data_IF_728290865020
#
_entry.id   IF_728290865020
#
_cell.length_a   1.000
_cell.length_b   1.000
_cell.length_c   1.000
_cell.angle_alpha   90.00
_cell.angle_beta   90.00
_cell.angle_gamma   90.00
#
_symmetry.space_group_name_H-M   'P 1'
#
loop_
_entity.id
_entity.type
_entity.pdbx_description
1 polymer ?
#
# COMPACT_ATOMS: atom_id res chain seq x y z
N UNK A 1 -14.16 -70.32 47.39
CA UNK A 1 -15.16 -70.95 46.23
C UNK A 1 -15.99 -69.78 45.84
N UNK A 2 -15.75 -68.95 44.74
CA UNK A 2 -15.27 -69.37 43.71
C UNK A 2 -15.08 -68.44 42.60
N UNK A 3 -14.08 -68.56 42.17
CA UNK A 3 -13.34 -67.49 41.13
C UNK A 3 -14.46 -67.47 39.95
N UNK A 4 -14.95 -66.16 39.07
CA UNK A 4 -14.96 -66.40 37.43
C UNK A 4 -14.80 -65.10 36.49
N UNK A 5 -13.39 -65.90 35.91
CA UNK A 5 -13.19 -64.93 35.57
C UNK A 5 -13.20 -64.38 34.02
N UNK A 6 -14.24 -63.43 33.53
CA UNK A 6 -14.39 -63.38 32.29
C UNK A 6 -13.28 -62.97 31.10
N UNK A 7 -12.76 -63.75 30.53
CA UNK A 7 -12.15 -63.54 28.94
C UNK A 7 -12.76 -63.05 28.34
N UNK A 8 -12.72 -61.88 27.62
CA UNK A 8 -13.04 -61.11 26.39
C UNK A 8 -11.95 -61.49 25.01
N UNK A 9 -13.08 -62.32 24.38
CA UNK A 9 -12.02 -62.98 23.29
C UNK A 9 -11.56 -61.40 22.34
N UNK A 10 -9.93 -61.73 22.04
CA UNK A 10 -9.17 -60.56 21.15
C UNK A 10 -9.81 -60.29 19.84
N UNK A 11 -11.49 -60.42 19.31
CA UNK A 11 -11.94 -60.31 18.43
C UNK A 11 -13.28 -58.96 18.51
N UNK A 12 -13.17 -58.94 19.59
CA UNK A 12 -14.41 -57.74 20.54
C UNK A 12 -13.33 -56.66 20.70
N UNK A 13 -12.41 -56.34 20.51
CA UNK A 13 -11.08 -55.01 20.49
C UNK A 13 -10.97 -54.50 19.44
N UNK A 14 -11.00 -55.20 17.90
CA UNK A 14 -10.81 -54.43 17.13
C UNK A 14 -12.07 -53.78 16.28
N UNK A 15 -13.32 -54.32 16.52
CA UNK A 15 -14.62 -53.11 15.99
C UNK A 15 -14.31 -52.15 16.81
N UNK A 16 -14.40 -51.71 17.92
CA UNK A 16 -14.64 -50.23 18.66
C UNK A 16 -13.84 -48.97 18.36
N UNK A 17 -12.28 -49.52 17.93
CA UNK A 17 -11.33 -48.53 17.54
C UNK A 17 -11.31 -47.41 16.69
N UNK A 18 -12.03 -47.87 15.36
CA UNK A 18 -12.31 -47.12 13.94
C UNK A 18 -13.14 -46.65 13.47
N UNK A 19 -14.37 -46.60 14.56
CA UNK A 19 -15.64 -45.88 14.19
C UNK A 19 -15.26 -44.35 14.91
N UNK A 20 -14.16 -44.14 15.92
CA UNK A 20 -13.98 -42.42 16.13
C UNK A 20 -12.99 -41.98 15.50
N UNK A 21 -12.14 -42.59 14.96
CA UNK A 21 -11.00 -41.52 14.52
C UNK A 21 -11.93 -41.03 13.05
N UNK A 22 -12.62 -41.35 12.87
CA UNK A 22 -13.17 -41.30 11.03
C UNK A 22 -14.19 -40.28 11.36
N UNK A 23 -14.65 -40.36 12.66
CA UNK A 23 -15.85 -39.24 13.02
C UNK A 23 -15.23 -37.60 13.48
N UNK A 24 -13.89 -38.10 14.13
CA UNK A 24 -13.01 -36.92 14.86
C UNK A 24 -12.32 -36.02 13.89
N UNK A 25 -11.96 -37.13 12.74
CA UNK A 25 -11.16 -35.95 11.16
C UNK A 25 -12.32 -35.25 10.42
N UNK A 26 -13.47 -35.92 10.14
CA UNK A 26 -14.85 -35.70 9.30
C UNK A 26 -15.21 -33.99 10.22
N UNK A 27 -15.20 -34.11 11.46
CA UNK A 27 -15.24 -32.58 12.64
C UNK A 27 -14.47 -31.49 12.48
N UNK A 28 -13.52 -31.82 11.86
CA UNK A 28 -12.24 -30.76 12.31
C UNK A 28 -12.37 -30.46 10.83
N UNK A 29 -12.88 -31.07 9.76
CA UNK A 29 -12.92 -30.67 8.22
C UNK A 29 -13.71 -29.16 8.24
N UNK A 30 -15.06 -29.51 9.06
CA UNK A 30 -16.32 -28.44 9.14
C UNK A 30 -16.15 -27.19 9.69
N UNK A 31 -15.59 -26.68 10.40
CA UNK A 31 -15.58 -25.25 11.36
C UNK A 31 -14.18 -24.57 10.57
N UNK A 32 -13.90 -24.41 9.12
CA UNK A 32 -13.04 -23.60 9.23
C UNK A 32 -13.80 -22.34 8.64
N UNK A 33 -14.03 -21.46 9.59
CA UNK A 33 -14.67 -19.68 8.79
C UNK A 33 -14.44 -19.28 7.44
N UNK A 34 -14.95 -19.35 6.67
CA UNK A 34 -15.01 -19.17 5.18
C UNK A 34 -13.67 -17.65 5.38
N UNK A 35 -12.59 -18.41 4.89
CA UNK A 35 -11.53 -17.40 4.06
C UNK A 35 -12.10 -16.05 3.83
N UNK A 36 -11.79 -14.77 4.47
CA UNK A 36 -12.27 -13.47 3.76
C UNK A 36 -11.57 -13.49 2.52
N UNK A 37 -12.36 -12.92 1.32
CA UNK A 37 -11.54 -12.56 0.42
C UNK A 37 -10.66 -11.82 0.27
N UNK A 38 -9.25 -12.06 -0.48
CA UNK A 38 -8.16 -10.87 0.06
C UNK A 38 -8.69 -9.68 -1.17
N UNK A 39 -8.07 -8.30 -0.27
CA UNK A 39 -8.14 -7.57 -0.97
C UNK A 39 -6.66 -7.20 -1.62
N UNK A 40 -6.54 -6.26 -2.77
CA UNK A 40 -5.22 -6.72 -3.32
C UNK A 40 -5.27 -4.93 -3.90
N UNK A 41 -4.70 -4.16 -3.38
CA UNK A 41 -4.67 -2.37 -4.29
C UNK A 41 -3.50 -2.71 -5.27
N UNK A 42 -3.47 -1.75 -5.85
CA UNK A 42 -2.14 -1.04 -6.41
C UNK A 42 -2.32 0.38 -6.49
N UNK A 43 -1.11 1.20 -5.64
CA UNK A 43 -1.20 2.39 -5.82
C UNK A 43 -0.20 3.00 -6.28
N UNK A 44 -0.02 4.44 -6.79
CA UNK A 44 0.84 4.79 -7.22
C UNK A 44 0.82 6.24 -7.10
N UNK A 45 2.13 7.25 -6.54
CA UNK A 45 2.78 8.51 -5.91
C UNK A 45 2.81 9.23 -7.20
N UNK A 46 1.62 9.88 -7.32
CA UNK A 46 2.13 10.86 -9.03
C UNK A 46 2.75 12.15 -8.59
N UNK A 47 4.21 11.75 -8.52
CA UNK A 47 5.46 12.85 -8.47
C UNK A 47 6.27 12.27 -8.78
N UNK A 48 7.54 12.93 -8.88
CA UNK A 48 9.02 12.67 -9.39
C UNK A 48 9.76 12.44 -8.30
N UNK A 49 10.16 11.05 -8.43
CA UNK A 49 11.14 10.17 -7.18
C UNK A 49 12.55 10.40 -7.08
N UNK A 50 13.01 10.36 -6.56
CA UNK A 50 14.17 10.85 -6.12
C UNK A 50 15.37 9.57 -6.99
N UNK A 51 16.28 10.32 -7.62
CA UNK A 51 16.77 9.78 -8.72
C UNK A 51 16.62 9.59 -10.29
N UNK A 52 15.12 9.84 -10.02
CA UNK A 52 14.41 9.52 -11.36
C UNK A 52 13.75 10.87 -12.09
N UNK A 53 13.52 10.51 -13.25
CA UNK A 53 14.41 9.05 -14.11
C UNK A 53 15.45 9.26 -14.12
N UNK A 54 16.53 10.35 -13.97
CA UNK A 54 17.69 9.54 -14.16
C UNK A 54 18.69 9.56 -12.76
N UNK A 55 19.21 8.34 -12.42
CA UNK A 55 20.38 8.28 -11.19
C UNK A 55 21.21 9.11 -11.10
N UNK A 56 21.13 9.91 -9.92
CA UNK A 56 21.99 10.80 -9.55
C UNK A 56 21.23 12.08 -9.66
N UNK A 57 19.90 12.51 -9.94
CA UNK A 57 19.44 13.69 -10.01
C UNK A 57 18.89 13.99 -8.32
N UNK A 58 19.44 15.14 -8.18
CA UNK A 58 19.16 15.22 -6.50
C UNK A 58 18.48 16.28 -6.16
N UNK A 59 18.36 17.33 -7.46
CA UNK A 59 17.24 18.24 -7.16
C UNK A 59 15.68 17.78 -7.42
N UNK A 60 15.36 16.16 -6.95
CA UNK A 60 14.07 15.72 -6.77
C UNK A 60 12.65 16.85 -6.03
N UNK A 61 13.61 17.08 -5.32
CA UNK A 61 12.45 18.16 -4.31
C UNK A 61 11.78 19.67 -4.81
N UNK A 62 12.88 19.77 -5.57
CA UNK A 62 12.13 21.10 -6.79
C UNK A 62 11.43 20.50 -7.91
N UNK A 63 11.03 19.35 -8.09
CA UNK A 63 10.76 19.15 -9.22
C UNK A 63 9.43 17.58 -8.99
N UNK A 64 9.51 17.50 -7.36
CA UNK A 64 8.01 16.72 -7.42
C UNK A 64 6.60 17.02 -7.94
N UNK A 65 6.36 18.22 -8.04
CA UNK A 65 5.13 18.13 -8.89
C UNK A 65 5.15 18.24 -10.39
N UNK A 66 6.68 18.46 -11.03
CA UNK A 66 6.70 18.64 -12.06
C UNK A 66 7.03 17.63 -13.22
N UNK A 67 6.33 16.75 -13.31
CA UNK A 67 5.88 15.27 -13.68
C UNK A 67 6.17 15.39 -15.50
N UNK A 68 7.62 14.75 -15.75
CA UNK A 68 7.37 14.65 -17.21
C UNK A 68 6.56 14.12 -17.89
N UNK A 69 6.65 14.08 -19.48
CA UNK A 69 5.75 13.31 -19.90
C UNK A 69 5.35 12.08 -20.32
N UNK A 70 6.53 11.26 -19.85
CA UNK A 70 7.05 9.86 -20.06
C UNK A 70 6.30 9.01 -18.34
N UNK A 71 6.36 9.97 -17.47
CA UNK A 71 5.76 9.87 -16.12
C UNK A 71 4.04 9.95 -16.20
N UNK A 72 3.70 10.93 -16.96
CA UNK A 72 2.29 11.04 -17.29
C UNK A 72 1.73 9.98 -18.18
N UNK A 73 2.33 9.42 -19.02
CA UNK A 73 1.90 8.48 -20.03
C UNK A 73 1.73 7.42 -19.38
N UNK A 74 3.17 6.94 -18.55
CA UNK A 74 2.86 6.05 -17.73
C UNK A 74 1.99 5.65 -16.51
N UNK A 75 1.56 6.78 -16.38
CA UNK A 75 0.26 6.53 -15.30
C UNK A 75 -0.64 6.57 -16.12
N UNK A 76 -1.15 7.17 -16.90
CA UNK A 76 -2.56 6.75 -17.77
C UNK A 76 -2.08 5.33 -18.50
N UNK A 77 -1.47 4.82 -18.80
CA UNK A 77 -0.97 3.59 -19.42
C UNK A 77 -1.22 2.33 -18.22
N UNK A 78 -0.52 2.69 -17.08
CA UNK A 78 -1.59 1.77 -15.93
C UNK A 78 -2.72 1.78 -15.59
N UNK A 79 -3.06 2.78 -15.56
CA UNK A 79 -4.32 3.00 -15.29
C UNK A 79 -5.45 1.75 -16.13
N UNK A 80 -4.92 2.11 -17.46
CA UNK A 80 -6.27 1.29 -18.30
C UNK A 80 -5.48 -0.49 -18.69
N UNK A 81 -4.57 -0.51 -18.16
CA UNK A 81 -3.94 -1.96 -17.80
C UNK A 81 -4.83 -2.35 -16.46
N UNK A 82 -5.01 -2.08 -15.43
CA UNK A 82 -5.58 -2.57 -14.14
C UNK A 82 -7.26 -2.98 -14.51
N UNK A 83 -7.53 -1.60 -15.08
CA UNK A 83 -9.17 -1.41 -16.06
C UNK A 83 -9.53 -2.90 -16.74
N UNK A 84 -8.28 -3.40 -17.56
CA UNK A 84 -8.69 -4.55 -18.88
C UNK A 84 -8.83 -5.73 -17.53
N UNK A 85 -8.87 -5.74 -16.53
CA UNK A 85 -8.20 -7.01 -15.61
C UNK A 85 -10.16 -6.81 -14.35
N UNK A 86 -10.41 -5.60 -15.04
CA UNK A 86 -11.57 -5.36 -14.09
C UNK A 86 -11.16 -4.38 -12.28
N UNK A 87 -10.13 -4.06 -12.23
CA UNK A 87 -9.73 -3.49 -11.23
C UNK A 87 -9.23 -1.50 -11.47
N UNK A 88 -8.98 -1.27 -10.08
CA UNK A 88 -8.84 0.68 -10.70
C UNK A 88 -7.51 0.49 -9.65
N UNK A 89 -6.25 1.56 -10.08
CA UNK A 89 -5.41 1.97 -9.44
C UNK A 89 -5.39 3.04 -8.71
N UNK A 90 -5.12 3.27 -6.87
CA UNK A 90 -5.90 4.22 -6.41
C UNK A 90 -4.39 5.26 -6.77
N UNK A 91 -4.73 6.22 -7.13
CA UNK A 91 -3.58 7.23 -7.47
C UNK A 91 -3.27 8.31 -5.59
N UNK A 92 -2.42 9.08 -5.64
CA UNK A 92 -1.57 9.85 -4.32
C UNK A 92 -1.40 10.75 -5.62
N UNK A 93 -1.65 12.08 -5.23
CA UNK A 93 -0.91 13.32 -6.21
C UNK A 93 -0.70 14.34 -5.19
N UNK A 94 0.78 14.63 -4.93
CA UNK A 94 1.44 15.79 -4.95
C UNK A 94 0.49 17.13 -5.41
N UNK A 95 -0.44 17.93 -5.24
CA UNK A 95 -0.70 19.16 -5.68
C UNK A 95 -0.17 19.69 -6.45
N UNK A 96 1.00 20.14 -6.40
CA UNK A 96 1.78 21.05 -7.50
C UNK A 96 1.94 20.40 -8.55
N UNK A 97 1.62 19.24 -9.09
CA UNK A 97 1.41 19.02 -10.00
C UNK A 97 0.46 18.99 -10.88
N UNK A 98 -0.82 19.94 -10.42
CA UNK A 98 -1.67 21.03 -11.13
C UNK A 98 -1.15 22.24 -11.08
N UNK A 99 0.23 22.65 -10.86
CA UNK A 99 0.13 23.62 -11.44
C UNK A 99 0.89 23.61 -12.80
N UNK A 100 1.34 22.47 -13.29
CA UNK A 100 1.20 22.20 -14.86
C UNK A 100 -0.03 22.64 -15.53
N UNK A 101 0.39 23.50 -16.56
CA UNK A 101 -0.79 23.99 -17.83
C UNK A 101 -1.74 22.94 -18.18
N UNK A 102 -1.56 21.61 -18.92
CA UNK A 102 -1.65 20.39 -18.71
C UNK A 102 -2.12 19.39 -17.92
N UNK A 103 -3.40 19.14 -17.40
CA UNK A 103 -3.73 18.30 -16.75
C UNK A 103 -5.02 17.45 -17.37
N UNK A 104 -4.95 17.37 -18.17
CA UNK A 104 -6.18 16.45 -18.98
C UNK A 104 -6.04 15.47 -18.69
N UNK A 105 -4.39 14.23 -18.56
CA UNK A 105 -3.92 13.43 -18.47
C UNK A 105 -4.65 12.90 -16.73
N UNK A 106 -4.76 13.73 -16.06
CA UNK A 106 -5.02 13.17 -14.72
C UNK A 106 -6.56 13.59 -14.27
N UNK A 107 -7.29 14.21 -14.83
CA UNK A 107 -8.60 14.44 -15.42
C UNK A 107 -9.25 12.94 -15.97
N UNK A 108 -8.42 12.78 -17.11
CA UNK A 108 -8.65 11.14 -17.81
C UNK A 108 -8.65 9.92 -16.97
N UNK A 109 -7.33 10.19 -15.81
CA UNK A 109 -7.68 9.41 -14.87
C UNK A 109 -9.00 9.47 -14.20
N UNK A 110 -8.85 10.26 -13.31
CA UNK A 110 -10.03 10.59 -12.25
C UNK A 110 -11.90 10.01 -13.20
N UNK A 111 -11.94 10.37 -14.50
CA UNK A 111 -13.44 10.09 -15.22
C UNK A 111 -13.05 8.65 -15.46
N UNK A 112 -12.39 8.20 -15.53
CA UNK A 112 -12.31 6.57 -15.74
C UNK A 112 -12.42 5.81 -14.44
N UNK A 113 -12.83 6.40 -13.50
CA UNK A 113 -13.25 6.14 -12.20
C UNK A 113 -11.83 5.46 -11.15
N UNK A 114 -10.81 5.68 -11.33
CA UNK A 114 -9.50 5.64 -10.69
C UNK A 114 -9.68 6.76 -9.48
N UNK A 115 -9.83 6.41 -8.59
CA UNK A 115 -9.34 7.54 -7.27
C UNK A 115 -8.22 8.28 -6.98
N UNK A 116 -8.46 9.41 -6.35
CA UNK A 116 -6.95 10.07 -6.21
C UNK A 116 -6.96 10.73 -4.86
N UNK A 117 -6.07 10.49 -4.27
CA UNK A 117 -6.27 10.27 -2.55
C UNK A 117 -5.02 12.17 -3.26
N UNK A 118 -4.85 12.57 -1.85
CA UNK A 118 -4.20 13.79 -1.18
C UNK A 118 -2.93 13.05 -0.54
N UNK A 119 -1.64 13.87 -1.29
CA UNK A 119 0.06 13.65 -0.76
C UNK A 119 0.14 15.11 -0.70
N UNK A 120 -0.18 15.95 -0.14
CA UNK A 120 -0.25 16.95 0.37
C UNK A 120 0.35 18.08 -0.79
N UNK A 121 0.45 19.02 -0.40
CA UNK A 121 1.14 20.08 -1.58
C UNK A 121 2.00 20.26 -2.19
N UNK A 122 3.02 20.53 -1.25
CA UNK A 122 4.82 20.55 -1.17
C UNK A 122 4.91 18.85 -1.21
N UNK A 123 4.98 17.60 -1.05
CA UNK A 123 5.06 16.48 -0.50
C UNK A 123 6.25 16.97 1.07
N UNK A 124 5.16 17.02 1.95
CA UNK A 124 5.75 18.22 3.78
C UNK A 124 5.84 16.60 4.20
N UNK A 125 7.01 16.28 5.12
CA UNK A 125 6.98 15.61 5.98
C UNK A 125 6.47 15.64 7.29
N UNK A 126 5.10 14.76 7.43
CA UNK A 126 4.45 14.86 8.30
C UNK A 126 4.80 14.42 10.07
N UNK A 127 5.98 13.85 9.80
CA UNK A 127 6.69 13.48 11.49
C UNK A 127 7.70 14.59 11.49
N UNK A 128 7.80 16.03 10.77
CA UNK A 128 8.59 16.78 10.89
C UNK A 128 8.24 17.73 12.43
N UNK A 129 9.63 18.32 13.43
CA UNK A 129 9.38 18.29 14.40
C UNK A 129 9.65 20.20 14.50
N UNK A 130 10.52 20.28 13.70
CA UNK A 130 10.95 21.85 12.73
C UNK A 130 10.67 22.39 11.39
N UNK A 131 9.95 23.66 11.70
CA UNK A 131 8.98 24.22 9.94
C UNK A 131 10.21 24.07 9.04
N UNK A 132 11.41 24.11 8.51
CA UNK A 132 12.31 24.12 7.58
C UNK A 132 12.83 22.52 7.54
N UNK A 133 12.09 21.52 8.21
CA UNK A 133 12.87 20.02 8.33
C UNK A 133 11.23 19.42 7.29
N UNK A 134 9.78 20.15 7.28
CA UNK A 134 8.96 19.88 6.47
C UNK A 134 9.49 19.47 5.35
N UNK A 135 9.83 20.18 4.56
CA UNK A 135 10.37 20.16 3.12
C UNK A 135 11.69 20.75 2.94
N UNK A 136 12.29 20.38 2.13
CA UNK A 136 13.69 20.38 1.56
C UNK A 136 13.65 22.27 1.17
N UNK A 137 12.65 22.44 0.28
CA UNK A 137 12.28 23.65 -0.43
C UNK A 137 12.14 24.81 0.54
N UNK A 138 11.84 24.32 1.68
CA UNK A 138 11.60 25.38 2.55
C UNK A 138 13.02 25.93 3.38
N UNK A 139 13.86 25.32 3.26
CA UNK A 139 15.16 25.22 3.32
C UNK A 139 15.83 26.42 2.38
N UNK A 140 15.76 26.44 1.05
CA UNK A 140 16.25 27.25 0.52
C UNK A 140 15.03 28.28 0.15
N UNK A 141 13.92 28.10 0.47
CA UNK A 141 12.62 29.68 0.72
C UNK A 141 12.21 29.29 1.38
N UNK A 142 13.09 30.05 2.64
CA UNK A 142 12.44 30.10 4.12
C UNK A 142 11.44 30.98 4.44
N UNK A 143 11.00 31.69 3.41
CA UNK A 143 9.86 33.08 3.33
C UNK A 143 8.47 32.67 3.05
N UNK A 144 8.27 30.89 2.55
CA UNK A 144 7.12 30.45 1.93
C UNK A 144 5.89 30.25 3.21
N UNK A 145 7.30 30.01 4.47
CA UNK A 145 6.70 29.57 6.11
C UNK A 145 6.99 29.99 6.83
N UNK A 146 7.95 31.37 6.76
CA UNK A 146 7.96 32.03 7.40
C UNK A 146 6.60 32.54 9.20
N UNK A 147 7.41 32.75 9.84
CA UNK A 147 6.19 32.95 10.79
C UNK A 147 5.31 31.32 11.50
N UNK A 148 5.30 30.46 10.61
CA UNK A 148 4.15 29.76 10.95
C UNK A 148 4.98 28.35 11.47
N UNK A 149 4.09 27.40 12.38
CA UNK A 149 4.83 26.49 12.88
C UNK A 149 4.59 25.30 12.09
N UNK A 150 5.09 24.06 12.30
CA UNK A 150 4.82 22.72 12.22
C UNK A 150 3.59 22.31 11.81
N UNK A 151 2.77 22.59 13.00
CA UNK A 151 0.72 22.30 12.44
C UNK A 151 0.24 23.38 11.66
N UNK A 152 0.73 24.40 11.30
CA UNK A 152 0.66 25.19 10.35
C UNK A 152 0.29 25.22 9.07
N UNK A 153 1.81 24.78 9.19
CA UNK A 153 2.37 23.93 7.52
C UNK A 153 1.77 22.83 7.59
N UNK A 154 1.84 21.99 8.04
CA UNK A 154 1.10 20.68 7.75
C UNK A 154 -0.23 21.13 7.46
N UNK A 155 -1.52 21.60 7.97
CA UNK A 155 -2.64 21.80 7.88
C UNK A 155 -3.05 22.84 6.63
N UNK A 156 -1.99 23.49 6.24
CA UNK A 156 -1.82 24.41 4.84
C UNK A 156 -1.63 23.72 3.84
N UNK A 157 -0.90 22.76 3.78
CA UNK A 157 -0.17 21.82 2.57
C UNK A 157 -1.19 20.64 2.39
N UNK A 158 -1.79 19.87 3.52
CA UNK A 158 -2.71 19.50 3.16
C UNK A 158 -4.58 19.69 2.80
N UNK A 159 -4.93 20.70 3.43
CA UNK A 159 -5.52 21.72 2.65
C UNK A 159 -5.61 21.97 1.13
N UNK A 160 -4.58 22.66 0.94
CA UNK A 160 -4.35 23.38 -0.04
C UNK A 160 -4.22 22.22 -1.56
N UNK A 161 -4.06 21.30 -0.96
CA UNK A 161 -3.95 20.05 -1.54
C UNK A 161 -5.10 19.46 -2.03
N UNK A 162 -5.76 19.12 -1.32
CA UNK A 162 -7.44 19.12 -1.19
C UNK A 162 -8.32 19.88 -2.84
N UNK A 163 -7.90 21.79 -2.04
CA UNK A 163 -8.60 22.60 -2.51
C UNK A 163 -8.49 22.51 -4.33
N UNK A 164 -6.80 22.45 -4.20
CA UNK A 164 -6.43 22.50 -5.82
C UNK A 164 -6.82 21.08 -6.61
N UNK A 165 -6.66 19.78 -5.89
CA UNK A 165 -7.50 19.13 -6.67
C UNK A 165 -9.56 18.99 -6.74
N UNK A 166 -9.77 19.73 -5.75
CA UNK A 166 -11.14 19.92 -6.10
C UNK A 166 -11.63 21.12 -7.50
N UNK A 167 -10.68 22.30 -6.95
CA UNK A 167 -10.64 23.27 -8.17
C UNK A 167 -10.21 23.75 -9.42
N UNK A 168 -9.15 22.56 -9.21
CA UNK A 168 -8.31 22.44 -10.87
C UNK A 168 -8.91 21.13 -11.54
N UNK A 169 -9.04 19.95 -10.91
CA UNK A 169 -9.19 18.69 -11.47
C UNK A 169 -10.57 17.76 -11.37
N UNK A 170 -11.06 18.84 -10.28
CA UNK A 170 -12.98 18.44 -9.97
C UNK A 170 -12.64 17.06 -9.43
N UNK A 171 -11.62 16.86 -8.46
CA UNK A 171 -11.44 15.56 -7.95
C UNK A 171 -12.13 15.46 -6.34
N UNK A 172 -12.81 15.24 -5.90
CA UNK A 172 -13.32 14.98 -4.46
C UNK A 172 -12.09 13.82 -3.69
N UNK A 173 -11.65 14.14 -2.50
CA UNK A 173 -10.22 13.63 -1.97
C UNK A 173 -11.13 12.47 -0.96
N UNK A 174 -10.95 11.41 -0.78
CA UNK A 174 -11.07 10.71 0.65
C UNK A 174 -10.80 9.77 1.73
N UNK A 175 -9.28 10.17 0.99
CA UNK A 175 -7.96 9.41 1.79
C UNK A 175 -6.80 10.41 1.44
N UNK A 176 -5.70 9.75 2.58
CA UNK A 176 -4.96 10.69 2.49
C UNK A 176 -3.46 9.41 2.46
N UNK A 177 -2.28 9.77 1.98
CA UNK A 177 -1.36 9.45 2.10
C UNK A 177 0.02 10.46 2.26
N UNK A 178 0.83 9.86 3.34
CA UNK A 178 1.37 11.04 3.70
C UNK A 178 3.15 10.87 2.81
N UNK A 179 3.52 11.98 2.57
CA UNK A 179 5.10 11.82 2.08
C UNK A 179 5.66 11.24 2.50
N UNK A 180 6.38 9.89 2.13
CA UNK A 180 7.13 8.82 3.17
C UNK A 180 6.36 8.16 3.68
N UNK A 181 6.75 6.77 3.93
CA UNK A 181 5.97 5.94 4.94
C UNK A 181 6.80 5.73 6.40
N UNK A 182 6.27 5.57 7.40
CA UNK A 182 6.87 5.34 8.87
C UNK A 182 6.27 4.02 9.49
N UNK A 183 7.73 3.38 9.83
CA UNK A 183 7.42 2.09 10.62
C UNK A 183 6.78 1.63 11.10
N UNK A 184 5.92 2.99 12.15
CA UNK A 184 5.40 2.88 13.11
C UNK A 184 4.09 3.80 12.73
N UNK A 185 3.63 3.67 11.52
CA UNK A 185 2.85 4.90 11.05
C UNK A 185 2.33 5.86 11.87
N UNK A 186 1.07 6.55 12.06
CA UNK A 186 1.06 7.89 12.79
C UNK A 186 0.93 7.63 14.56
N UNK A 187 1.25 6.20 14.75
CA UNK A 187 0.94 6.00 16.44
C UNK A 187 1.57 7.00 17.16
N UNK A 188 2.52 7.64 17.05
CA UNK A 188 3.06 8.78 17.60
C UNK A 188 2.90 10.63 17.51
N UNK A 189 2.11 10.19 16.49
CA UNK A 189 1.49 11.30 16.07
C UNK A 189 0.20 11.64 16.18
N UNK A 190 -0.48 11.59 16.99
CA UNK A 190 -1.93 11.72 17.53
C UNK A 190 -2.39 13.26 17.09
N UNK A 191 -1.66 14.30 17.08
CA UNK A 191 -1.49 15.49 16.46
C UNK A 191 -2.02 15.21 14.79
N UNK A 192 -0.98 14.90 14.20
CA UNK A 192 -1.20 14.60 12.85
C UNK A 192 -2.39 13.81 12.52
N UNK A 193 -2.73 12.88 13.07
CA UNK A 193 -3.86 11.75 13.27
C UNK A 193 -5.37 12.70 13.31
N UNK A 194 -5.57 13.94 14.28
CA UNK A 194 -6.51 14.73 14.60
C UNK A 194 -6.79 15.54 13.52
N UNK A 195 -5.48 15.91 13.25
CA UNK A 195 -5.51 17.10 12.11
C UNK A 195 -6.00 16.46 10.36
N UNK A 196 -5.33 15.51 10.21
CA UNK A 196 -6.08 14.84 9.37
C UNK A 196 -7.79 14.39 9.47
N UNK A 197 -8.76 14.07 10.69
CA UNK A 197 -10.07 13.79 10.67
C UNK A 197 -10.57 15.35 10.70
N UNK A 198 -9.83 16.13 11.13
CA UNK A 198 -10.49 17.54 11.01
C UNK A 198 -10.46 18.06 9.59
N UNK A 199 -9.37 17.81 8.79
CA UNK A 199 -9.15 18.17 6.93
C UNK A 199 -10.40 16.95 6.56
N UNK A 200 -11.33 16.27 7.11
CA UNK A 200 -12.14 15.29 6.46
C UNK A 200 -11.91 14.09 6.20
N UNK A 201 -10.63 14.01 6.33
CA UNK A 201 -10.06 12.16 6.22
C UNK A 201 -10.74 11.14 6.73
N UNK A 202 -11.04 10.24 6.77
CA UNK A 202 -11.30 8.95 6.85
C UNK A 202 -10.62 7.88 7.14
N UNK A 203 -9.37 7.65 6.87
CA UNK A 203 -8.33 6.58 6.04
C UNK A 203 -6.86 7.71 5.50
N UNK A 204 -5.86 6.86 6.21
CA UNK A 204 -4.35 7.25 5.82
C UNK A 204 -3.68 5.70 5.69
N UNK A 205 -2.75 6.30 4.23
CA UNK A 205 -1.57 5.42 4.08
C UNK A 205 -0.07 6.05 4.75
N UNK A 206 0.01 5.31 5.58
CA UNK A 206 1.45 6.10 6.68
C UNK A 206 2.22 4.71 6.87
N UNK A 207 1.92 4.02 7.52
CA UNK A 207 2.40 2.84 8.25
C UNK A 207 3.24 2.26 6.93
N UNK A 208 4.37 1.59 7.22
CA UNK A 208 5.54 1.37 5.90
C UNK A 208 6.06 -0.58 7.02
N UNK A 209 6.27 -0.91 6.69
CA UNK A 209 6.25 -2.41 8.14
C UNK A 209 7.92 -2.73 7.75
N UNK A 210 9.00 -2.51 8.51
CA UNK A 210 10.42 -2.88 8.55
C UNK A 210 10.51 -4.13 7.85
N UNK A 211 11.54 -4.46 7.22
CA UNK A 211 12.55 -5.36 6.92
C UNK A 211 13.84 -5.67 6.46
N UNK A 212 14.17 -6.50 6.19
CA UNK A 212 15.58 -7.15 6.17
C UNK A 212 15.58 -6.22 4.74
N UNK A 213 16.96 -5.54 4.01
CA UNK A 213 17.33 -5.32 3.13
C UNK A 213 18.56 -5.91 2.82
N UNK A 214 18.88 -6.19 1.09
CA UNK A 214 20.25 -6.50 0.63
C UNK A 214 20.81 -5.52 0.35
N UNK A 215 22.37 -5.63 0.51
CA UNK A 215 23.45 -4.60 -0.18
C UNK A 215 23.20 -4.07 -1.31
N UNK A 216 23.30 -2.92 -1.56
CA UNK A 216 23.09 -2.80 -3.12
C UNK A 216 23.55 -3.34 -3.91
N UNK A 217 22.75 -3.68 -4.84
CA UNK A 217 23.14 -4.07 -6.34
C UNK A 217 22.88 -5.52 -6.25
N UNK A 218 22.92 -6.27 -4.51
CA UNK A 218 22.71 -7.48 -4.62
C UNK A 218 21.25 -8.17 -4.99
N UNK A 219 21.13 -9.18 -5.22
CA UNK A 219 19.52 -9.79 -4.95
C UNK A 219 19.19 -10.02 -3.58
N UNK A 220 17.93 -10.52 -3.25
CA UNK A 220 17.71 -10.89 -2.07
C UNK A 220 18.10 -12.22 -1.22
N UNK A 221 18.50 -12.68 -0.81
CA UNK A 221 18.27 -13.97 -0.25
C UNK A 221 16.87 -14.50 0.03
N UNK A 222 17.12 -15.79 -0.34
CA UNK A 222 15.48 -16.39 -0.03
C UNK A 222 15.35 -16.08 1.97
N UNK A 223 16.09 -15.62 2.65
CA UNK A 223 16.24 -15.42 3.80
C UNK A 223 15.15 -13.53 4.06
N UNK A 224 15.83 -12.92 3.34
CA UNK A 224 15.55 -11.47 2.71
C UNK A 224 13.93 -11.37 2.19
N UNK A 225 13.29 -12.71 1.26
CA UNK A 225 12.31 -12.80 0.93
C UNK A 225 11.86 -13.32 1.74
N UNK A 226 11.81 -14.35 2.64
CA UNK A 226 10.72 -14.83 3.95
C UNK A 226 10.69 -13.38 4.71
N UNK A 227 11.32 -12.87 4.89
CA UNK A 227 11.59 -11.43 5.71
C UNK A 227 10.74 -10.87 5.37
N UNK A 228 10.10 -9.96 3.91
CA UNK A 228 9.73 -9.13 3.48
C UNK A 228 7.95 -10.05 3.53
N UNK A 229 7.57 -11.21 3.45
CA UNK A 229 6.37 -11.95 3.48
C UNK A 229 5.93 -11.81 4.93
N UNK A 230 7.04 -12.49 5.94
CA UNK A 230 6.74 -12.00 7.53
C UNK A 230 6.29 -10.65 7.50
N UNK A 231 6.89 -9.63 7.34
CA UNK A 231 6.43 -8.19 7.59
C UNK A 231 4.94 -8.11 7.31
N UNK A 232 4.71 -8.55 5.76
CA UNK A 232 3.14 -8.28 5.41
C UNK A 232 2.31 -8.20 6.29
N UNK A 233 2.19 -9.45 7.19
CA UNK A 233 1.26 -9.17 8.82
C UNK A 233 0.82 -8.18 9.21
N UNK A 234 2.40 -7.35 9.04
CA UNK A 234 2.10 -5.99 10.01
C UNK A 234 1.86 -4.83 8.96
N UNK A 235 1.58 -5.05 7.98
CA UNK A 235 0.83 -4.04 6.61
C UNK A 235 -0.64 -4.84 6.54
N UNK A 236 -1.58 -5.09 7.83
CA UNK A 236 -2.65 -5.00 7.40
C UNK A 236 -3.48 -3.59 8.12
N UNK A 237 -5.00 -3.55 7.82
CA UNK A 237 -5.30 -2.02 8.00
C UNK A 237 -5.84 -2.40 9.69
N UNK A 238 -5.92 -1.37 10.62
CA UNK A 238 -6.47 -1.03 12.07
C UNK A 238 -7.08 0.20 11.94
N UNK A 239 -7.72 0.66 12.92
CA UNK A 239 -8.12 1.70 13.83
C UNK A 239 -7.41 2.77 14.69
N UNK A 240 -6.72 3.72 14.83
CA UNK A 240 -6.20 4.52 15.67
C UNK A 240 -7.21 5.07 16.31
N UNK A 241 -7.07 5.43 17.93
CA UNK A 241 -7.45 6.17 18.45
C UNK A 241 -8.67 6.98 18.73
N UNK A 242 -7.79 7.98 17.45
CA UNK A 242 -8.86 9.11 16.68
C UNK A 242 -10.32 8.69 16.08
N UNK A 243 -9.96 7.39 15.77
CA UNK A 243 -11.26 7.15 14.57
C UNK A 243 -11.07 6.78 13.16
N UNK A 244 -9.41 7.86 13.01
CA UNK A 244 -8.75 7.16 11.69
C UNK A 244 -8.57 6.12 11.22
N UNK A 245 -8.32 5.49 9.99
CA UNK A 245 -7.72 4.18 9.65
C UNK A 245 -6.53 4.29 8.87
N UNK A 246 -6.21 3.27 9.38
CA UNK A 246 -4.72 2.97 8.82
C UNK A 246 -4.93 1.93 7.96
N UNK A 247 -4.50 2.05 6.29
CA UNK A 247 -4.17 1.20 5.48
C UNK A 247 -2.69 1.06 5.06
N UNK A 248 -1.89 0.43 5.99
CA UNK A 248 -0.40 0.30 5.87
C UNK A 248 0.06 -0.33 4.24
N UNK A 249 1.00 0.46 4.07
CA UNK A 249 1.93 -0.40 2.71
C UNK A 249 2.53 -1.52 3.15
N UNK A 250 2.25 -1.90 2.03
CA UNK A 250 3.35 -3.66 1.91
C UNK A 250 4.39 -3.59 1.67
N UNK A 251 4.91 -4.39 2.63
CA UNK A 251 6.76 -4.13 2.63
C UNK A 251 8.06 -3.77 1.92
N UNK A 252 7.37 -4.34 0.75
CA UNK A 252 8.18 -3.82 -0.17
C UNK A 252 7.29 -2.95 -1.58
N UNK A 253 8.34 -1.82 -1.52
CA UNK A 253 7.87 -0.78 -3.14
C UNK A 253 9.20 -0.57 -4.08
N UNK A 254 8.67 -0.34 -5.06
CA UNK A 254 9.94 0.53 -5.87
C UNK A 254 10.95 1.06 -5.29
N UNK A 255 10.50 2.02 -4.52
CA UNK A 255 12.06 2.99 -3.50
C UNK A 255 12.47 1.85 -3.02
N UNK A 256 12.29 0.43 -1.56
CA UNK A 256 12.76 -0.56 -1.54
C UNK A 256 13.27 -1.44 -2.08
N UNK A 257 13.11 -1.82 -3.41
CA UNK A 257 13.92 -2.26 -4.45
C UNK A 257 14.63 -1.89 -5.29
N UNK A 258 14.52 -0.84 -6.12
CA UNK A 258 15.16 -0.05 -7.07
C UNK A 258 15.82 1.05 -6.44
N UNK A 259 15.38 2.06 -5.98
CA UNK A 259 16.50 3.04 -5.19
C UNK A 259 16.63 2.55 -4.00
N UNK A 260 16.60 2.00 -2.92
CA UNK A 260 17.55 1.46 -2.04
C UNK A 260 18.19 0.58 -2.26
N UNK A 261 18.18 -0.51 -2.92
CA UNK A 261 18.71 -2.39 -2.69
C UNK A 261 19.16 -2.43 -4.21
N UNK A 262 19.01 -1.78 -5.34
CA UNK A 262 19.20 -1.73 -6.58
C UNK A 262 19.30 -2.80 -6.89
N UNK A 263 17.59 -3.86 -6.95
CA UNK A 263 17.27 -5.08 -6.91
C UNK A 263 16.87 -4.88 -8.67
N UNK A 264 17.28 -6.13 -9.75
CA UNK A 264 16.64 -6.01 -11.03
C UNK A 264 14.83 -6.38 -10.93
N UNK A 265 14.70 -5.74 -12.18
CA UNK A 265 12.83 -6.07 -12.16
C UNK A 265 12.59 -7.62 -11.81
N UNK A 266 12.84 -9.05 -12.22
CA UNK A 266 12.80 -9.94 -11.68
C UNK A 266 12.80 -10.66 -10.22
N UNK A 267 13.57 -9.88 -9.08
CA UNK A 267 14.08 -9.81 -7.69
C UNK A 267 12.37 -9.35 -7.31
N UNK A 268 12.03 -7.90 -7.86
CA UNK A 268 10.77 -7.73 -7.17
C UNK A 268 9.55 -7.69 -7.91
N UNK A 269 9.54 -8.69 -8.92
CA UNK A 269 8.40 -9.44 -9.42
C UNK A 269 8.18 -10.76 -8.12
N UNK A 270 9.10 -11.18 -7.56
CA UNK A 270 9.53 -12.78 -7.06
C UNK A 270 9.17 -12.10 -5.60
N UNK A 271 9.33 -10.72 -5.29
CA UNK A 271 8.84 -10.46 -3.62
C UNK A 271 7.29 -9.76 -3.64
N UNK A 272 7.24 -9.35 -5.05
CA UNK A 272 5.71 -8.93 -5.12
C UNK A 272 4.43 -10.41 -5.27
N UNK A 273 4.82 -11.03 -6.13
CA UNK A 273 4.61 -12.75 -6.15
C UNK A 273 4.16 -13.25 -4.50
N UNK A 274 5.43 -13.58 -3.75
CA UNK A 274 5.14 -13.76 -2.22
C UNK A 274 4.59 -13.52 -1.50
N UNK A 275 4.07 -12.07 -1.77
CA UNK A 275 3.14 -10.84 -0.68
C UNK A 275 1.77 -11.35 -0.86
N UNK A 276 1.63 -11.32 -2.39
CA UNK A 276 0.49 -11.37 -3.02
C UNK A 276 0.14 -12.75 -2.55
N UNK A 277 0.78 -13.62 -2.65
CA UNK A 277 0.21 -15.20 -2.79
C UNK A 277 -0.11 -15.10 -1.19
N UNK A 278 0.72 -14.66 -0.08
CA UNK A 278 0.57 -14.58 0.97
C UNK A 278 -0.67 -13.88 1.53
N UNK A 279 -1.15 -12.80 1.28
CA UNK A 279 -2.59 -11.57 0.96
C UNK A 279 -3.94 -12.88 0.48
N UNK A 280 -3.70 -13.55 -0.46
CA UNK A 280 -4.58 -14.51 -1.31
C UNK A 280 -4.74 -15.49 -0.39
N UNK A 281 -3.80 -16.45 0.53
CA UNK A 281 -3.60 -17.33 1.39
C UNK A 281 -4.06 -16.98 3.03
N UNK A 282 -4.18 -16.22 3.53
CA UNK A 282 -4.70 -15.57 4.68
C UNK A 282 -5.61 -14.60 4.41
N UNK A 283 -6.80 -14.13 3.59
CA UNK A 283 -7.31 -13.49 3.18
C UNK A 283 -6.99 -11.82 3.81
N UNK A 284 -5.85 -11.98 3.66
CA UNK A 284 -5.13 -10.32 4.15
C UNK A 284 -5.67 -9.02 3.19
N UNK A 285 -4.87 -8.25 3.54
CA UNK A 285 -4.76 -7.06 2.70
C UNK A 285 -3.37 -7.06 1.74
N UNK A 286 -3.27 -6.73 0.74
CA UNK A 286 -1.86 -6.33 -0.14
C UNK A 286 -1.92 -5.26 -0.82
N UNK A 287 -1.46 -3.73 -0.51
CA UNK A 287 -1.32 -2.74 -0.83
C UNK A 287 0.30 -2.42 -1.84
N UNK A 288 0.50 -2.41 -3.01
CA UNK A 288 1.31 -2.18 -3.77
C UNK A 288 1.70 -0.45 -3.74
N UNK A 289 2.60 -0.30 -3.45
CA UNK A 289 3.21 0.95 -3.57
C UNK A 289 4.28 1.16 -4.84
N UNK A 290 4.11 2.12 -5.92
CA UNK A 290 4.99 2.17 -7.04
C UNK A 290 5.36 4.19 -6.77
N UNK A 291 5.74 4.32 -7.96
CA UNK A 291 5.75 5.96 -8.18
C UNK A 291 5.83 5.41 -10.43
N UNK A 292 5.41 6.08 -10.59
CA UNK A 292 5.34 6.29 -12.35
C UNK A 292 6.73 6.61 -12.76
N UNK A 293 7.23 7.28 -12.00
CA UNK A 293 8.98 8.35 -12.33
C UNK A 293 9.94 7.34 -12.29
N UNK A 294 9.80 6.13 -11.10
CA UNK A 294 10.82 5.40 -11.20
C UNK A 294 10.71 3.90 -11.90
N UNK A 295 8.87 3.81 -11.90
CA UNK A 295 8.81 2.65 -12.66
C UNK A 295 8.69 2.76 -14.29
N UNK A 296 8.62 3.71 -15.06
CA UNK A 296 8.89 3.73 -16.38
C UNK A 296 10.16 3.79 -16.72
N UNK A 297 11.11 3.65 -15.67
CA UNK A 297 12.60 3.17 -16.18
C UNK A 297 13.14 2.16 -15.74
N UNK A 298 12.58 1.30 -14.41
CA UNK A 298 12.59 -0.02 -13.86
C UNK A 298 12.08 -1.33 -14.39
N UNK A 299 10.70 -0.58 -14.78
CA UNK A 299 9.19 -1.71 -15.16
C UNK A 299 8.86 -1.09 -16.56
N UNK A 300 9.21 -0.21 -18.05
CA UNK A 300 8.66 0.01 -18.65
C UNK A 300 7.95 -1.27 -19.63
N UNK A 301 7.79 -1.85 -18.87
CA UNK A 301 6.71 -3.04 -19.92
C UNK A 301 5.49 -3.23 -18.62
N UNK A 302 5.47 -2.26 -17.71
CA UNK A 302 4.07 -2.46 -16.23
C UNK A 302 4.68 -3.94 -15.84
N UNK A 303 5.53 -5.34 -16.11
CA UNK A 303 5.03 -6.66 -15.36
C UNK A 303 4.24 -6.56 -14.06
N UNK A 304 5.06 -5.55 -12.99
CA UNK A 304 4.55 -5.45 -11.87
C UNK A 304 2.91 -5.20 -11.88
N UNK A 305 2.81 -4.72 -12.48
CA UNK A 305 1.16 -4.10 -12.16
C UNK A 305 0.49 -5.47 -12.88
N UNK A 306 0.86 -6.14 -14.63
CA UNK A 306 0.06 -7.42 -14.98
C UNK A 306 0.32 -8.21 -13.90
N UNK A 307 1.65 -8.71 -13.37
CA UNK A 307 1.88 -9.85 -12.54
C UNK A 307 0.52 -9.47 -10.76
N UNK A 308 0.48 -8.48 -10.77
CA UNK A 308 -0.27 -8.29 -9.42
C UNK A 308 -1.69 -8.53 -10.12
N UNK A 309 -2.38 -7.95 -11.42
CA UNK A 309 -4.22 -8.41 -11.99
C UNK A 309 -3.72 -9.90 -12.37
N UNK A 310 -2.83 -10.75 -12.95
CA UNK A 310 -2.76 -11.98 -13.04
C UNK A 310 -3.27 -12.87 -11.72
N UNK A 311 -2.42 -12.49 -10.37
CA UNK A 311 -2.27 -13.35 -9.32
C UNK A 311 -3.83 -13.17 -8.93
N UNK A 312 -4.30 -12.08 -9.37
CA UNK A 312 -5.68 -11.78 -8.65
C UNK A 312 -6.98 -12.50 -9.40
N UNK A 313 -6.69 -12.42 -10.68
CA UNK A 313 -7.47 -13.03 -11.74
C UNK A 313 -7.76 -14.33 -11.34
N UNK A 314 -5.85 -15.32 -11.50
CA UNK A 314 -6.12 -16.80 -10.91
C UNK A 314 -6.53 -17.13 -9.83
N UNK A 315 -6.20 -16.35 -8.48
CA UNK A 315 -7.29 -16.75 -7.87
C UNK A 315 -8.49 -16.51 -7.20
N UNK A 316 -9.36 -16.82 -8.55
CA UNK A 316 -11.21 -16.25 -8.71
C UNK A 316 -11.40 -15.44 -7.40
N UNK A 317 -12.46 -16.25 -6.63
CA UNK A 317 -13.52 -15.91 -5.44
C UNK A 317 -12.66 -15.62 -4.21
N UNK A 318 -11.36 -15.84 -4.52
CA UNK A 318 -9.93 -15.77 -3.06
C UNK A 318 -9.68 -14.39 -2.94
N UNK A 319 -9.91 -13.47 -4.30
CA UNK A 319 -8.94 -12.60 -4.12
C UNK A 319 -10.13 -11.31 -5.00
N UNK A 320 -9.80 -10.25 -4.67
CA UNK A 320 -10.30 -8.90 -5.60
C UNK A 320 -9.47 -7.90 -5.82
N UNK A 321 -9.17 -7.36 -6.95
CA UNK A 321 -8.44 -5.92 -6.89
C UNK A 321 -9.73 -5.08 -6.22
N UNK A 322 -8.92 -4.14 -5.32
CA UNK A 322 -9.86 -3.46 -4.43
C UNK A 322 -9.32 -1.93 -4.42
N UNK A 323 -9.46 -0.96 -4.47
CA UNK A 323 -8.76 0.70 -3.85
C UNK A 323 -8.52 0.84 -2.36
N UNK A 324 -8.42 1.99 -1.99
CA UNK A 324 -8.05 1.86 -0.15
C UNK A 324 -9.14 2.48 -0.07
N UNK A 325 -10.19 2.82 -0.82
CA UNK A 325 -11.39 3.36 -0.49
C UNK A 325 -11.82 2.40 0.12
N UNK A 326 -12.43 1.14 -0.51
CA UNK A 326 -13.29 0.14 -0.50
C UNK A 326 -12.75 -0.67 0.73
N UNK A 327 -11.08 -0.45 0.53
CA UNK A 327 -10.78 -1.17 2.04
C UNK A 327 -11.05 -0.34 3.49
N UNK A 328 -10.81 0.70 3.38
CA UNK A 328 -11.65 1.66 4.42
C UNK A 328 -12.99 1.38 4.46
N UNK A 329 -14.02 1.55 3.65
CA UNK A 329 -14.93 1.01 4.02
C UNK A 329 -15.77 -0.38 4.79
N UNK A 330 -14.61 -1.45 4.13
CA UNK A 330 -14.52 -2.84 4.69
C UNK A 330 -14.65 -2.87 6.10
N UNK A 331 -13.41 -1.64 6.48
CA UNK A 331 -12.96 -1.89 7.96
C UNK A 331 -13.65 -1.54 8.96
N UNK A 332 -14.38 -0.67 8.20
CA UNK A 332 -15.66 0.26 9.33
C UNK A 332 -17.29 -0.77 9.60
N UNK A 333 -17.37 -1.74 7.98
CA UNK A 333 -18.00 -2.60 8.44
C UNK A 333 -18.17 -3.41 9.44
N UNK A 334 -18.95 -3.63 10.69
CA UNK A 334 -19.24 -4.42 11.78
C UNK A 334 -18.72 -6.31 11.54
#
# INVERSE_FOLDING_TARGET
MTDRSFSLSRRQMLSGTLSGAAAALSAAALNAAPKQTAQIAITLDLEMSRHYPRRGMTEWDYQKGNLDEATKQYSVQAAKIAESFGGHIHFFCVARVLEQPDIKWIKAIAADGHPIGNHTYDHVNVLATRPYDTQFRFQRAPWLIAGRTVPQILKHNIHMASVALKTRAGIQVNGFRTPGGFYAGLSERPDVQQLLVDEGFDWVSAKYPKHLYSAAGQSPTAEILADIVRAQSQAQPFVYSSGLIEIPMSPISDVGAFRTSRWKLPDFLESIRRCVGWAIETGGVFDFLGHPSCLVVEDPNFESIKLICQLVRDAGSRAQLATLDQIAKRRRSP
#
